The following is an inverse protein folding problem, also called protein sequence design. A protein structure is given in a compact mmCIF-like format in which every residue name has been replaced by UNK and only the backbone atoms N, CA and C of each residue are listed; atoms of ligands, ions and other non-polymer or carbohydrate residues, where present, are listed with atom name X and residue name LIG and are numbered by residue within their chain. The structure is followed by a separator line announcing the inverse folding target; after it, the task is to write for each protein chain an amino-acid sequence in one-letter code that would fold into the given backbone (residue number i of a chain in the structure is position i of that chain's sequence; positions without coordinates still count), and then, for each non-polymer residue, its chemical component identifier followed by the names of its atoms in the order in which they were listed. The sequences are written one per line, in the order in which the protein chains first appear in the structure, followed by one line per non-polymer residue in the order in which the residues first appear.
data_IF_272568491984
#
_entry.id   IF_272568491984
#
_cell.length_a   1.000
_cell.length_b   1.000
_cell.length_c   1.000
_cell.angle_alpha   90.00
_cell.angle_beta   90.00
_cell.angle_gamma   90.00
#
_symmetry.space_group_name_H-M   'P 1'
#
loop_
_entity.id
_entity.type
_entity.pdbx_description
1 polymer ?
#
# COMPACT_ATOMS: atom_id res chain seq x y z
N UNK A 1 32.91 3.52 -8.10
CA UNK A 1 32.70 4.20 -7.17
C UNK A 1 31.68 4.20 -6.23
N UNK A 2 31.31 4.15 -5.41
CA UNK A 2 30.17 3.68 -4.46
C UNK A 2 30.59 5.09 -3.68
N UNK A 3 29.74 6.47 -4.07
CA UNK A 3 29.09 7.25 -3.11
C UNK A 3 28.56 7.03 -2.00
N UNK A 4 29.31 7.43 -0.82
CA UNK A 4 28.38 6.98 0.41
C UNK A 4 28.74 8.54 0.82
N UNK A 5 27.37 9.20 0.91
CA UNK A 5 26.65 10.07 1.60
C UNK A 5 26.62 10.50 3.47
N UNK A 6 27.43 10.89 4.13
CA UNK A 6 26.89 11.47 5.31
C UNK A 6 25.30 11.46 5.97
N UNK A 7 24.40 11.16 6.11
CA UNK A 7 23.50 12.30 7.14
C UNK A 7 24.32 12.64 7.83
N UNK A 8 23.76 14.03 8.59
CA UNK A 8 23.70 15.20 9.73
C UNK A 8 22.98 14.48 10.64
N UNK A 9 23.17 14.30 11.51
CA UNK A 9 22.62 14.16 13.13
C UNK A 9 21.71 14.78 13.36
N UNK A 10 20.41 14.68 12.96
CA UNK A 10 19.18 15.34 13.17
C UNK A 10 18.30 15.31 14.46
N UNK A 11 18.79 13.89 14.89
CA UNK A 11 18.12 13.48 16.11
C UNK A 11 18.62 15.13 17.19
N UNK A 12 19.70 15.11 17.20
CA UNK A 12 20.56 16.27 18.16
C UNK A 12 19.46 17.78 18.43
N UNK A 13 18.82 18.13 17.07
CA UNK A 13 17.89 18.80 16.35
C UNK A 13 16.54 19.14 16.84
N UNK A 14 15.96 17.66 17.27
CA UNK A 14 14.59 17.46 17.71
C UNK A 14 14.59 17.66 19.09
N UNK A 15 15.75 17.75 19.75
CA UNK A 15 15.59 17.37 21.68
C UNK A 15 14.61 18.74 21.76
N UNK A 16 14.06 19.53 21.28
CA UNK A 16 13.02 20.41 22.16
C UNK A 16 11.68 19.51 21.70
N UNK A 17 11.68 19.12 20.77
CA UNK A 17 10.17 18.07 20.60
C UNK A 17 10.37 16.69 21.96
N UNK A 18 9.34 16.86 22.59
CA UNK A 18 9.62 15.36 23.56
C UNK A 18 8.47 14.42 22.72
N UNK A 19 8.99 13.57 21.96
CA UNK A 19 8.58 12.13 21.32
C UNK A 19 7.50 11.22 21.78
N UNK A 20 6.36 11.80 21.74
CA UNK A 20 4.92 10.91 22.44
C UNK A 20 4.67 9.98 21.61
N UNK A 21 3.87 8.67 21.67
CA UNK A 21 3.20 7.96 20.83
C UNK A 21 1.94 7.23 21.70
N UNK A 22 0.96 6.84 20.88
CA UNK A 22 -0.17 6.40 21.45
C UNK A 22 0.16 5.16 22.10
N UNK A 23 -0.25 5.20 23.54
CA UNK A 23 -0.76 3.92 24.29
C UNK A 23 -1.03 2.92 23.54
N UNK A 24 -1.95 3.32 22.09
CA UNK A 24 -2.97 1.82 21.44
C UNK A 24 -2.28 2.02 20.64
N UNK A 25 -1.26 1.99 20.15
CA UNK A 25 0.03 1.92 18.86
C UNK A 25 0.19 0.62 18.29
N UNK A 26 0.38 -0.72 19.40
CA UNK A 26 0.48 -1.99 18.79
C UNK A 26 -0.92 -2.79 18.81
N UNK A 27 -1.56 -2.20 19.86
CA UNK A 27 -3.30 -3.41 19.58
C UNK A 27 -3.98 -2.66 17.83
N UNK A 28 -3.67 -0.86 17.69
CA UNK A 28 -4.08 -1.02 16.66
C UNK A 28 -3.49 -1.14 15.26
N UNK A 29 -1.93 -1.24 15.20
CA UNK A 29 -1.02 -2.16 14.69
C UNK A 29 -1.77 -3.45 13.89
N UNK A 30 -1.45 -4.49 14.64
CA UNK A 30 -1.97 -5.64 14.40
C UNK A 30 -3.39 -5.79 14.30
N UNK A 31 -4.22 -4.78 14.49
CA UNK A 31 -5.66 -5.56 14.40
C UNK A 31 -5.37 -4.95 12.85
N UNK A 32 -5.14 -4.11 12.23
CA UNK A 32 -4.80 -3.18 10.48
C UNK A 32 -4.14 -4.22 10.10
N UNK A 33 -3.16 -5.15 10.21
CA UNK A 33 -2.23 -5.72 9.48
C UNK A 33 -3.57 -6.59 9.40
N UNK A 34 -4.19 -7.34 10.86
CA UNK A 34 -5.16 -8.55 10.37
C UNK A 34 -6.01 -8.24 9.17
N UNK A 35 -6.87 -7.13 9.16
CA UNK A 35 -7.78 -6.58 8.38
C UNK A 35 -7.30 -6.66 6.75
N UNK A 36 -6.03 -6.47 6.74
CA UNK A 36 -5.06 -6.02 5.53
C UNK A 36 -5.22 -7.46 4.78
N UNK A 37 -4.86 -8.34 5.71
CA UNK A 37 -4.60 -10.06 5.70
C UNK A 37 -6.14 -10.72 5.21
N UNK A 38 -7.01 -10.26 6.03
CA UNK A 38 -8.59 -10.13 5.53
C UNK A 38 -9.00 -10.20 4.13
N UNK A 39 -8.98 -8.39 3.94
CA UNK A 39 -8.74 -7.95 2.43
C UNK A 39 -8.79 -8.36 1.36
N UNK A 40 -7.61 -9.61 1.05
CA UNK A 40 -7.11 -9.98 0.18
C UNK A 40 -6.74 -8.90 -0.56
N UNK A 41 -5.99 -7.39 0.28
CA UNK A 41 -5.52 -6.80 -0.71
C UNK A 41 -3.75 -6.96 -0.70
N UNK A 42 -3.55 -6.96 0.27
CA UNK A 42 -1.94 -7.57 0.69
C UNK A 42 -1.59 -8.74 0.26
N UNK A 43 -0.94 -8.41 -1.14
CA UNK A 43 -0.14 -9.86 -1.19
C UNK A 43 1.40 -9.84 -0.27
N UNK A 44 1.47 -11.58 0.04
CA UNK A 44 2.53 -11.65 1.16
C UNK A 44 4.28 -11.51 0.80
N UNK A 45 4.13 -10.85 -0.10
CA UNK A 45 5.44 -10.19 -0.91
C UNK A 45 5.84 -9.32 -0.04
N UNK A 46 5.15 -8.07 0.66
CA UNK A 46 5.14 -6.68 1.43
C UNK A 46 5.56 -7.00 2.86
N UNK A 47 7.15 -6.34 3.10
CA UNK A 47 7.49 -6.45 4.12
C UNK A 47 7.45 -5.42 5.28
N UNK A 48 5.89 -5.76 5.46
CA UNK A 48 4.73 -4.97 6.68
C UNK A 48 5.94 -4.28 7.56
N UNK A 49 6.59 -5.24 8.36
CA UNK A 49 7.28 -5.68 9.45
C UNK A 49 8.46 -4.44 9.49
N UNK A 50 9.13 -3.58 8.71
CA UNK A 50 9.79 -3.18 7.95
C UNK A 50 9.26 -1.32 8.32
N UNK A 51 8.04 -1.28 7.11
CA UNK A 51 7.09 0.14 7.32
C UNK A 51 6.41 0.46 8.66
N UNK A 52 5.99 -0.50 9.18
CA UNK A 52 5.70 0.18 10.74
C UNK A 52 4.57 1.45 11.24
N UNK A 53 3.30 0.90 9.91
CA UNK A 53 2.72 2.04 10.24
C UNK A 53 1.21 2.19 11.22
N UNK A 54 1.48 1.63 11.52
CA UNK A 54 1.01 1.81 13.03
C UNK A 54 1.64 3.01 13.84
N UNK A 55 2.95 2.33 13.93
CA UNK A 55 4.09 3.83 14.82
C UNK A 55 4.33 4.65 14.55
N UNK A 56 4.25 5.07 13.16
CA UNK A 56 4.01 6.45 12.32
C UNK A 56 2.68 7.41 12.35
N UNK A 57 1.49 6.66 12.64
CA UNK A 57 -0.14 6.96 13.05
C UNK A 57 0.57 7.28 14.58
N UNK A 58 1.26 6.40 15.14
CA UNK A 58 0.78 6.80 16.49
C UNK A 58 1.55 7.86 17.48
N UNK A 59 3.00 7.85 16.22
CA UNK A 59 4.31 9.26 16.45
C UNK A 59 3.47 10.56 15.95
N UNK A 60 2.60 10.34 14.92
CA UNK A 60 2.07 11.55 14.37
C UNK A 60 0.34 12.14 15.13
N UNK A 61 -0.17 10.95 15.63
CA UNK A 61 -1.43 11.20 16.51
C UNK A 61 -1.50 10.76 17.56
N UNK A 62 -0.61 10.94 18.78
CA UNK A 62 -0.11 10.39 20.18
C UNK A 62 -1.54 10.57 20.97
N UNK A 63 -2.32 12.07 21.11
CA UNK A 63 -3.58 11.61 21.57
C UNK A 63 -5.04 11.38 20.92
N UNK A 64 -4.86 11.27 20.06
CA UNK A 64 -6.06 10.52 19.38
C UNK A 64 -6.55 8.70 19.56
N UNK A 65 -7.68 8.52 19.65
CA UNK A 65 -8.82 7.70 20.36
C UNK A 65 -8.32 6.38 19.53
N UNK A 66 -8.52 5.74 19.94
CA UNK A 66 -8.01 3.88 19.67
C UNK A 66 -8.62 3.77 18.16
N UNK A 67 -9.88 4.23 17.79
CA UNK A 67 -11.25 4.21 16.75
C UNK A 67 -10.48 4.88 15.60
N UNK A 68 -10.25 6.44 15.87
CA UNK A 68 -9.61 7.06 14.89
C UNK A 68 -7.75 6.87 14.66
N UNK A 69 -7.25 6.62 15.48
CA UNK A 69 -6.01 6.14 15.52
C UNK A 69 -6.07 4.78 14.47
N UNK A 70 -6.98 4.02 14.64
CA UNK A 70 -7.21 2.59 13.30
C UNK A 70 -7.73 3.09 11.89
N UNK A 71 -8.30 4.05 12.26
CA UNK A 71 -8.99 4.62 10.57
C UNK A 71 -7.46 4.93 9.92
N UNK A 72 -6.66 6.05 10.83
CA UNK A 72 -5.55 6.66 10.24
C UNK A 72 -4.25 5.05 9.98
N UNK A 73 -4.08 4.52 10.86
CA UNK A 73 -3.38 3.31 10.31
C UNK A 73 -3.81 2.39 9.29
N UNK A 74 -4.99 2.37 8.67
CA UNK A 74 -5.65 1.40 8.10
C UNK A 74 -5.28 2.30 6.92
N UNK A 75 -5.55 3.71 6.53
CA UNK A 75 -5.37 4.06 5.28
C UNK A 75 -3.94 4.10 5.02
N UNK A 76 -2.87 5.00 5.72
CA UNK A 76 -1.70 4.84 5.73
C UNK A 76 -0.91 3.31 5.34
N UNK A 77 -1.33 2.28 5.47
CA UNK A 77 -1.08 1.04 4.88
C UNK A 77 -1.49 0.84 3.72
N UNK A 78 -2.61 1.28 3.64
CA UNK A 78 -3.11 1.27 2.01
C UNK A 78 -2.16 1.84 1.26
N UNK A 79 -1.83 3.75 1.78
CA UNK A 79 -1.41 4.02 1.24
C UNK A 79 0.20 3.76 0.72
N UNK A 80 1.24 2.77 1.80
CA UNK A 80 2.27 2.05 1.39
C UNK A 80 2.17 0.86 0.70
N UNK A 81 0.94 0.50 0.78
CA UNK A 81 0.61 -0.79 0.13
C UNK A 81 1.00 -0.30 -1.53
N UNK A 82 0.36 0.81 -2.18
CA UNK A 82 -0.06 1.28 -3.37
C UNK A 82 1.38 1.70 -4.02
N UNK A 83 2.25 2.01 -2.98
CA UNK A 83 3.73 2.64 -3.33
C UNK A 83 4.54 1.50 -3.75
N UNK A 84 4.07 0.40 -2.82
CA UNK A 84 5.05 -0.57 -3.02
C UNK A 84 4.60 -1.55 -3.71
N UNK A 85 3.10 -1.08 -4.61
CA UNK A 85 3.12 -2.12 -5.77
C UNK A 85 4.33 -1.82 -7.13
N UNK A 86 4.79 -2.57 -7.41
CA UNK A 86 5.86 -2.42 -8.46
C UNK A 86 4.70 -2.05 -9.66
N UNK A 87 4.67 -0.80 -10.32
CA UNK A 87 4.24 -0.10 -11.37
C UNK A 87 4.42 -0.79 -12.85
N UNK A 88 3.35 -2.38 -12.61
CA UNK A 88 3.02 -2.66 -13.65
C UNK A 88 1.79 -1.87 -14.53
N UNK A 89 2.78 -0.58 -15.11
CA UNK A 89 2.25 -0.12 -16.16
C UNK A 89 2.18 -1.09 -17.59
N UNK A 90 0.73 -1.84 -17.46
CA UNK A 90 0.55 -2.48 -18.60
C UNK A 90 0.20 -1.49 -19.74
N UNK A 91 1.35 -1.27 -20.95
CA UNK A 91 1.20 -1.27 -22.03
C UNK A 91 -0.56 -1.85 -22.54
N UNK A 92 -1.37 -0.89 -22.13
CA UNK A 92 -2.55 -0.96 -22.93
C UNK A 92 -3.15 -0.20 -23.80
N UNK A 93 -1.79 -0.16 -24.94
CA UNK A 93 -2.34 1.11 -26.04
C UNK A 93 -1.68 0.47 -26.81
N UNK A 94 -1.97 0.03 -27.99
CA UNK A 94 -2.00 -0.60 -29.33
C UNK A 94 -2.38 -1.84 -29.39
N UNK A 95 -3.27 -2.56 -29.33
CA UNK A 95 -3.64 -3.25 -31.12
C UNK A 95 -4.93 -3.44 -31.24
N UNK A 96 -5.89 -2.45 -31.74
CA UNK A 96 -7.06 -2.25 -32.55
C UNK A 96 -6.88 -3.24 -33.80
N UNK A 97 -7.72 -4.12 -33.72
CA UNK A 97 -8.04 -4.78 -34.81
C UNK A 97 -7.56 -4.46 -36.07
N UNK A 98 -7.28 -5.16 -37.04
CA UNK A 98 -6.80 -5.24 -38.06
C UNK A 98 -7.25 -6.57 -38.74
N UNK A 99 -8.68 -6.52 -39.74
CA UNK A 99 -9.11 -7.70 -39.75
C UNK A 99 -8.64 -8.95 -40.94
N UNK A 100 -8.25 -10.24 -40.49
CA UNK A 100 -8.04 -11.22 -41.87
C UNK A 100 -9.37 -11.04 -42.72
N UNK A 101 -9.13 -11.13 -43.77
CA UNK A 101 -10.27 -12.10 -44.93
C UNK A 101 -9.73 -13.64 -45.49
N UNK A 102 -10.75 -14.37 -44.99
CA UNK A 102 -10.76 -15.93 -45.62
C UNK A 102 -12.23 -15.87 -45.58
N UNK A 103 -12.80 -16.59 -46.86
CA UNK A 103 -13.81 -16.94 -47.35
C UNK A 103 -14.47 -18.06 -46.24
N UNK A 104 -15.72 -17.91 -46.31
CA UNK A 104 -17.26 -18.96 -46.98
C UNK A 104 -17.21 -20.07 -46.36
N UNK A 105 -17.98 -20.77 -45.23
CA UNK A 105 -19.30 -21.64 -45.99
C UNK A 105 -20.45 -21.38 -44.86
N UNK A 106 -21.29 -21.74 -45.56
CA UNK A 106 -22.95 -22.17 -44.70
C UNK A 106 -22.92 -22.63 -43.68
N UNK A 107 -23.77 -22.59 -42.66
CA UNK A 107 -24.81 -23.45 -42.75
C UNK A 107 -25.54 -23.54 -40.71
N UNK A 108 -26.80 -23.10 -40.81
CA UNK A 108 -27.73 -23.22 -40.13
C UNK A 108 -27.51 -23.61 -38.84
N UNK A 109 -28.77 -23.24 -38.04
CA UNK A 109 -29.44 -23.24 -37.23
C UNK A 109 -29.33 -22.72 -35.56
N UNK A 110 -30.35 -22.12 -34.78
CA UNK A 110 -31.52 -21.72 -34.76
C UNK A 110 -31.87 -20.86 -33.30
N UNK A 111 -32.91 -19.84 -32.92
CA UNK A 111 -33.21 -19.36 -31.86
C UNK A 111 -32.96 -20.40 -31.14
N UNK A 112 -32.89 -20.31 -29.05
CA UNK A 112 -33.60 -20.23 -27.96
C UNK A 112 -32.81 -19.92 -27.08
#
# INVERSE_FOLDING_TARGET
MMMSLQLPDLLSFCSVFELRTSKHCKGVSNASEKWLLESGVALSSMTWSASKPGLLAAACHPTADPTQLRFITDFLSLLLHHREQPVLVSQVASATTTRTPCSEDADTFIML
#
